data_IF_686733147578
#
_entry.id   IF_686733147578
#
_cell.length_a   1.000
_cell.length_b   1.000
_cell.length_c   1.000
_cell.angle_alpha   90.00
_cell.angle_beta   90.00
_cell.angle_gamma   90.00
#
_symmetry.space_group_name_H-M   'P 1'
#
loop_
_entity.id
_entity.type
_entity.pdbx_description
1 polymer ?
#
# COMPACT_ATOMS: atom_id res chain seq x y z
N UNK A 1 27.72 -37.80 13.10
CA UNK A 1 26.75 -36.80 13.06
C UNK A 1 26.45 -36.31 14.22
N UNK A 2 26.84 -35.33 15.39
CA UNK A 2 25.84 -34.67 16.78
C UNK A 2 25.03 -33.72 15.98
N UNK A 3 23.72 -33.95 16.75
CA UNK A 3 22.50 -33.63 16.11
C UNK A 3 22.71 -31.97 16.73
N UNK A 4 22.67 -31.00 15.67
CA UNK A 4 23.00 -29.69 15.90
C UNK A 4 21.76 -29.17 16.96
N UNK A 5 22.12 -28.90 18.46
CA UNK A 5 20.64 -28.50 18.81
C UNK A 5 20.76 -26.94 18.80
N UNK A 6 19.37 -26.25 18.58
CA UNK A 6 19.13 -25.50 18.27
C UNK A 6 19.34 -24.28 19.68
N UNK A 7 20.18 -23.27 19.19
CA UNK A 7 20.33 -22.24 20.32
C UNK A 7 18.90 -22.25 21.22
N UNK A 8 19.48 -22.48 22.77
CA UNK A 8 18.79 -22.80 23.64
C UNK A 8 18.24 -21.00 24.27
N UNK A 9 17.35 -20.61 23.95
CA UNK A 9 16.82 -19.45 24.09
C UNK A 9 16.66 -19.23 25.54
N UNK A 10 18.19 -18.79 26.25
CA UNK A 10 18.89 -18.53 28.06
C UNK A 10 18.20 -17.01 28.42
N UNK A 11 17.87 -16.01 27.56
CA UNK A 11 16.80 -14.76 28.29
C UNK A 11 15.36 -15.20 28.53
N UNK A 12 14.90 -15.97 27.63
CA UNK A 12 13.71 -16.74 28.24
C UNK A 12 13.18 -17.36 29.58
N UNK A 13 14.55 -18.01 29.87
CA UNK A 13 14.95 -18.38 31.70
C UNK A 13 14.32 -18.01 32.42
N UNK A 14 14.51 -16.13 32.07
CA UNK A 14 14.29 -15.22 33.29
C UNK A 14 13.16 -14.89 33.66
N UNK A 15 12.44 -15.36 32.98
CA UNK A 15 10.85 -14.87 32.45
C UNK A 15 10.15 -16.12 33.10
N UNK A 16 9.93 -16.49 34.02
CA UNK A 16 8.43 -17.27 34.61
C UNK A 16 7.60 -17.40 33.48
N UNK A 17 7.35 -16.81 32.26
CA UNK A 17 6.49 -17.61 30.77
C UNK A 17 6.98 -18.30 30.46
N UNK A 18 6.22 -19.17 30.22
CA UNK A 18 6.43 -20.39 29.45
C UNK A 18 6.53 -20.35 27.94
N UNK A 19 7.31 -21.16 27.64
CA UNK A 19 7.41 -20.56 25.48
C UNK A 19 6.12 -21.09 25.07
N UNK A 20 5.12 -22.27 25.55
CA UNK A 20 4.01 -22.66 25.32
C UNK A 20 3.16 -21.05 25.01
N UNK A 21 3.21 -20.35 25.76
CA UNK A 21 2.18 -18.86 25.91
C UNK A 21 2.75 -17.72 24.38
N UNK A 22 4.19 -17.91 24.28
CA UNK A 22 4.85 -17.22 23.68
C UNK A 22 4.69 -17.23 22.30
N UNK A 23 4.35 -19.25 21.93
CA UNK A 23 4.01 -19.70 20.73
C UNK A 23 2.40 -19.83 20.47
N UNK A 24 1.58 -19.73 21.42
CA UNK A 24 0.40 -19.07 20.74
C UNK A 24 0.14 -18.51 20.76
N UNK A 25 0.35 -17.25 21.46
CA UNK A 25 0.81 -15.45 20.73
C UNK A 25 1.04 -15.40 19.40
N UNK A 26 1.84 -16.04 18.88
CA UNK A 26 2.79 -15.91 17.90
C UNK A 26 1.66 -16.23 16.38
N UNK A 27 1.05 -17.54 17.08
CA UNK A 27 0.41 -18.33 16.17
C UNK A 27 -0.93 -17.77 15.90
N UNK A 28 -1.35 -16.84 16.78
CA UNK A 28 -2.67 -15.56 16.85
C UNK A 28 -2.37 -14.86 16.06
N UNK A 29 -1.27 -14.53 16.07
CA UNK A 29 -0.38 -13.04 14.98
C UNK A 29 -0.66 -13.56 13.97
N UNK A 30 -0.10 -14.84 13.16
CA UNK A 30 -0.19 -15.85 12.28
C UNK A 30 -1.16 -16.05 11.42
N UNK A 31 -2.12 -16.37 12.46
CA UNK A 31 -3.77 -16.54 12.04
C UNK A 31 -4.39 -15.41 11.52
N UNK A 32 -3.85 -14.05 12.19
CA UNK A 32 -4.18 -12.75 11.47
C UNK A 32 -4.31 -12.44 10.26
N UNK A 33 -5.98 -12.12 9.48
CA UNK A 33 -6.35 -12.30 8.03
C UNK A 33 -5.39 -10.89 7.66
N UNK A 34 -4.62 -10.93 7.06
CA UNK A 34 -3.91 -10.16 6.55
C UNK A 34 -5.10 -8.93 5.57
N UNK A 35 -4.56 -8.02 5.26
CA UNK A 35 -5.08 -6.88 4.04
C UNK A 35 -4.69 -7.39 2.81
N UNK A 36 -5.80 -7.17 1.90
CA UNK A 36 -5.21 -8.10 0.36
C UNK A 36 -4.04 -7.26 -0.24
N UNK A 37 -2.88 -7.44 -0.36
CA UNK A 37 -1.53 -6.41 -0.82
C UNK A 37 -2.76 -6.01 -2.64
N UNK A 38 -2.95 -6.27 -3.21
CA UNK A 38 -4.02 -5.86 -4.29
C UNK A 38 -5.66 -6.24 -4.56
N UNK A 39 -5.99 -5.19 -4.64
CA UNK A 39 -7.53 -5.02 -4.77
C UNK A 39 -7.88 -4.43 -6.41
N UNK A 40 -8.59 -5.13 -7.14
CA UNK A 40 -8.94 -4.89 -8.31
C UNK A 40 -10.65 -5.12 -8.24
N UNK A 41 -11.23 -4.08 -9.44
CA UNK A 41 -12.34 -4.70 -9.63
C UNK A 41 -12.62 -3.56 -11.17
N UNK A 42 -14.17 -3.28 -11.03
CA UNK A 42 -14.86 -2.21 -12.16
C UNK A 42 -16.00 -1.50 -11.72
N UNK A 43 -16.06 -0.36 -12.30
CA UNK A 43 -17.20 0.52 -11.41
C UNK A 43 -17.46 1.21 -12.76
N UNK A 44 -18.86 1.25 -12.86
CA UNK A 44 -19.84 1.96 -13.93
C UNK A 44 -20.20 3.44 -13.96
N UNK A 45 -19.71 3.62 -15.05
CA UNK A 45 -19.85 5.70 -15.23
C UNK A 45 -21.13 6.17 -16.08
N UNK A 46 -21.67 6.39 -16.38
CA UNK A 46 -22.58 7.24 -17.51
C UNK A 46 -21.32 7.83 -18.24
N UNK A 47 -21.85 7.13 -19.83
CA UNK A 47 -20.49 8.07 -21.16
C UNK A 47 -20.28 9.30 -20.91
N UNK A 48 -21.28 10.35 -20.65
CA UNK A 48 -21.42 11.39 -20.48
C UNK A 48 -20.49 12.38 -19.16
N UNK A 49 -20.26 11.49 -18.48
CA UNK A 49 -19.18 11.29 -17.37
C UNK A 49 -18.05 11.41 -17.59
N UNK A 50 -17.72 10.93 -18.71
CA UNK A 50 -15.94 10.33 -18.71
C UNK A 50 -15.48 11.11 -19.86
N UNK A 51 -15.18 12.57 -19.23
CA UNK A 51 -15.21 13.51 -20.10
C UNK A 51 -13.56 14.13 -19.53
N UNK A 52 -12.61 14.07 -20.43
CA UNK A 52 -10.88 14.19 -19.73
C UNK A 52 -10.74 15.63 -20.92
N UNK A 53 -10.20 16.42 -20.15
CA UNK A 53 -9.46 17.89 -20.60
C UNK A 53 -8.29 18.10 -20.62
N UNK A 54 -7.50 18.63 -21.34
CA UNK A 54 -6.27 18.94 -21.32
C UNK A 54 -5.46 19.55 -22.02
N UNK A 55 -4.36 20.24 -22.02
CA UNK A 55 -3.35 21.36 -22.72
C UNK A 55 -2.92 20.39 -23.63
N UNK A 56 -2.77 20.89 -24.63
CA UNK A 56 -1.93 21.15 -25.73
C UNK A 56 -1.02 22.05 -26.55
N UNK A 57 -0.03 22.27 -25.76
CA UNK A 57 0.58 23.71 -25.54
C UNK A 57 -0.20 24.70 -25.01
N UNK A 58 -0.44 25.82 -25.87
CA UNK A 58 -1.57 26.83 -25.73
C UNK A 58 -3.28 26.68 -25.72
N UNK A 59 -3.63 25.05 -26.20
CA UNK A 59 -4.47 25.20 -26.72
C UNK A 59 -5.46 23.79 -25.62
N UNK A 60 -6.61 23.76 -25.34
CA UNK A 60 -7.56 22.94 -24.60
C UNK A 60 -8.06 22.36 -25.59
N UNK A 61 -7.62 20.69 -25.17
CA UNK A 61 -8.22 19.90 -25.62
C UNK A 61 -9.26 18.95 -25.09
N UNK A 62 -10.57 18.64 -25.59
CA UNK A 62 -11.30 17.43 -24.83
C UNK A 62 -11.26 15.89 -25.64
N UNK A 63 -11.57 15.07 -24.32
CA UNK A 63 -11.83 13.45 -24.97
C UNK A 63 -12.60 13.03 -24.46
N UNK A 64 -13.26 11.95 -25.08
CA UNK A 64 -14.88 11.48 -24.20
C UNK A 64 -14.42 9.79 -24.61
N UNK A 65 -14.49 9.08 -23.34
CA UNK A 65 -14.51 8.06 -23.44
C UNK A 65 -16.17 7.34 -23.16
N UNK A 66 -16.09 6.20 -23.78
CA UNK A 66 -15.15 5.37 -24.53
C UNK A 66 -15.36 5.80 -25.95
N UNK A 67 -15.58 6.88 -26.45
CA UNK A 67 -15.84 6.90 -27.89
C UNK A 67 -14.35 7.41 -28.43
N UNK A 68 -13.39 7.96 -27.50
CA UNK A 68 -11.87 8.31 -28.28
C UNK A 68 -11.22 7.38 -29.19
N UNK A 69 -11.06 8.26 -30.21
CA UNK A 69 -10.64 7.46 -31.13
C UNK A 69 -8.66 7.53 -31.48
N UNK A 70 -8.31 6.63 -32.11
CA UNK A 70 -6.99 6.27 -31.77
C UNK A 70 -6.03 7.54 -32.54
N UNK A 71 -6.96 8.45 -33.07
CA UNK A 71 -6.11 9.71 -33.63
C UNK A 71 -5.92 10.21 -32.48
N UNK A 72 -7.19 10.31 -31.59
CA UNK A 72 -7.15 11.76 -30.66
C UNK A 72 -6.07 11.13 -29.16
N UNK A 73 -6.53 9.38 -29.11
CA UNK A 73 -5.14 9.02 -28.10
C UNK A 73 -3.92 9.11 -28.50
N UNK A 74 -3.52 9.01 -29.49
CA UNK A 74 -1.99 9.38 -29.95
C UNK A 74 -1.95 10.86 -29.89
N UNK A 75 -3.04 11.88 -29.55
CA UNK A 75 -2.57 13.35 -29.86
C UNK A 75 -2.57 13.62 -28.52
N UNK A 76 -3.59 12.53 -27.36
CA UNK A 76 -2.96 12.83 -25.65
C UNK A 76 -1.49 12.48 -25.64
N UNK A 77 -1.49 10.83 -25.63
CA UNK A 77 -0.33 10.39 -25.89
C UNK A 77 0.84 11.80 -26.08
N UNK A 78 1.04 12.31 -27.45
CA UNK A 78 1.95 13.31 -27.80
C UNK A 78 2.32 14.51 -26.86
N UNK A 79 0.80 14.84 -26.28
CA UNK A 79 0.72 15.83 -25.66
C UNK A 79 1.49 16.08 -23.86
N UNK A 80 1.51 14.62 -23.96
CA UNK A 80 2.46 14.26 -22.24
C UNK A 80 3.88 14.09 -22.72
N UNK A 81 4.68 13.85 -21.22
CA UNK A 81 6.00 13.92 -21.58
C UNK A 81 6.36 12.85 -21.32
N UNK A 82 7.79 12.78 -21.91
CA UNK A 82 8.23 11.09 -21.47
C UNK A 82 8.43 11.13 -20.02
N UNK A 83 7.68 9.75 -19.48
CA UNK A 83 7.47 9.44 -18.24
C UNK A 83 9.04 8.82 -17.63
N UNK A 84 9.29 9.78 -16.76
CA UNK A 84 11.12 9.57 -15.41
C UNK A 84 10.03 8.00 -14.62
N UNK A 85 10.97 7.95 -13.49
CA UNK A 85 10.97 6.88 -12.60
C UNK A 85 12.24 7.26 -11.58
N UNK A 86 11.79 6.47 -10.14
CA UNK A 86 12.26 7.14 -9.12
C UNK A 86 13.75 6.67 -9.26
N UNK A 87 14.72 6.46 -9.21
CA UNK A 87 16.18 5.69 -8.59
C UNK A 87 17.10 6.44 -7.86
N UNK A 88 17.30 6.17 -6.46
CA UNK A 88 18.07 6.87 -5.50
C UNK A 88 17.49 8.46 -5.38
N UNK A 89 16.50 8.67 -5.24
CA UNK A 89 15.81 9.43 -5.04
C UNK A 89 15.98 10.99 -6.38
N UNK A 90 16.25 10.32 -7.15
CA UNK A 90 16.31 11.03 -8.17
C UNK A 90 15.40 10.77 -9.71
N UNK A 91 14.89 11.46 -10.40
CA UNK A 91 14.23 11.10 -11.27
C UNK A 91 14.86 10.91 -12.42
N UNK A 92 15.08 9.57 -12.65
CA UNK A 92 15.79 9.23 -14.26
C UNK A 92 14.55 8.80 -15.55
N UNK A 93 14.99 9.15 -16.64
CA UNK A 93 14.80 9.29 -17.78
C UNK A 93 15.05 7.64 -18.53
N UNK A 94 14.69 6.60 -18.66
CA UNK A 94 15.51 5.07 -19.22
C UNK A 94 14.35 4.77 -20.08
N UNK A 95 14.04 5.08 -21.22
CA UNK A 95 13.30 4.09 -22.44
C UNK A 95 13.24 2.80 -22.01
N UNK A 96 14.25 2.00 -21.68
CA UNK A 96 14.55 0.59 -21.63
C UNK A 96 13.77 -0.30 -20.66
N UNK A 97 13.98 0.76 -19.47
CA UNK A 97 13.46 0.53 -18.11
C UNK A 97 11.74 0.90 -18.26
N UNK A 98 11.52 2.29 -18.62
CA UNK A 98 10.01 2.83 -18.56
C UNK A 98 9.54 3.59 -19.67
N UNK A 99 9.10 3.11 -21.32
CA UNK A 99 8.63 3.76 -22.33
C UNK A 99 6.92 3.63 -21.84
N UNK A 100 7.04 5.22 -20.95
CA UNK A 100 5.88 5.53 -21.13
C UNK A 100 5.66 7.11 -21.54
N UNK A 101 4.12 7.54 -21.25
CA UNK A 101 4.37 8.86 -21.34
C UNK A 101 3.47 9.81 -20.11
N UNK A 102 3.86 10.78 -19.62
CA UNK A 102 2.58 11.44 -18.21
C UNK A 102 2.11 12.78 -18.53
N UNK A 103 1.23 12.58 -17.66
CA UNK A 103 0.73 14.34 -17.71
C UNK A 103 0.27 14.68 -16.25
N UNK A 104 1.37 15.96 -15.86
CA UNK A 104 0.88 16.30 -14.84
C UNK A 104 -0.24 16.95 -14.36
N UNK A 105 -0.40 16.94 -13.16
CA UNK A 105 -2.04 17.57 -13.03
C UNK A 105 -2.70 18.68 -13.09
N UNK A 106 -1.51 19.99 -12.91
CA UNK A 106 -1.91 20.77 -13.81
C UNK A 106 -2.25 21.23 -15.39
N UNK A 107 -1.99 20.12 -16.25
CA UNK A 107 -2.19 20.42 -17.71
C UNK A 107 -3.59 19.26 -18.22
N UNK A 108 -3.98 19.08 -16.89
CA UNK A 108 -5.32 17.55 -17.14
C UNK A 108 -6.51 18.18 -16.08
N UNK A 109 -8.19 17.99 -16.28
CA UNK A 109 -8.84 17.63 -15.67
C UNK A 109 -9.42 16.74 -16.52
N UNK A 110 -10.32 16.14 -15.29
CA UNK A 110 -11.80 14.89 -15.84
C UNK A 110 -12.50 15.08 -15.16
N UNK A 111 -13.79 14.96 -15.51
CA UNK A 111 -14.94 14.94 -15.57
C UNK A 111 -15.24 13.12 -14.94
N UNK A 112 -16.04 12.87 -14.10
CA UNK A 112 -15.79 11.48 -13.74
C UNK A 112 -17.86 11.36 -12.13
N UNK A 113 -18.06 12.71 -12.42
CA UNK A 113 -19.64 12.94 -11.81
C UNK A 113 -19.03 12.31 -10.07
N UNK A 114 -20.40 12.86 -9.30
CA UNK A 114 -20.23 12.52 -8.01
C UNK A 114 -20.32 10.73 -7.47
N UNK A 115 -20.30 9.43 -8.12
CA UNK A 115 -19.91 8.48 -7.92
C UNK A 115 -18.43 8.35 -7.91
N UNK A 116 -17.81 9.43 -8.51
CA UNK A 116 -16.52 9.16 -8.91
C UNK A 116 -15.33 9.01 -7.21
N UNK A 117 -15.91 9.89 -5.99
CA UNK A 117 -16.04 9.99 -4.61
C UNK A 117 -16.34 8.00 -4.36
N UNK A 118 -17.20 7.50 -4.65
CA UNK A 118 -17.99 6.48 -4.53
C UNK A 118 -16.99 5.47 -4.09
N UNK A 119 -16.23 5.30 -6.21
CA UNK A 119 -15.18 4.37 -6.41
C UNK A 119 -13.92 4.81 -5.84
N UNK A 120 -13.35 5.86 -5.63
CA UNK A 120 -12.16 6.34 -4.54
C UNK A 120 -12.55 5.31 -2.87
N UNK A 121 -13.38 6.07 -2.83
CA UNK A 121 -13.86 5.60 -1.60
C UNK A 121 -13.57 3.60 -1.16
N UNK A 122 -14.45 3.32 -2.24
CA UNK A 122 -14.91 1.34 -2.28
C UNK A 122 -13.29 1.15 -2.34
N UNK A 123 -13.07 1.44 -3.66
CA UNK A 123 -11.40 0.92 -4.35
C UNK A 123 -10.36 0.87 -3.08
N UNK A 124 -10.61 1.95 -2.17
CA UNK A 124 -9.69 2.01 -1.21
C UNK A 124 -9.86 1.43 0.13
N UNK A 125 -10.78 1.25 0.12
CA UNK A 125 -11.22 0.35 1.14
C UNK A 125 -11.34 -1.23 1.27
N UNK A 126 -11.73 -1.40 -0.23
CA UNK A 126 -11.18 -3.09 -0.78
C UNK A 126 -9.86 -3.53 -0.40
N UNK A 127 -9.10 -2.37 -0.57
CA UNK A 127 -7.36 -2.64 0.13
C UNK A 127 -7.03 -2.02 1.13
N UNK A 128 -7.41 -1.55 1.71
CA UNK A 128 -7.71 -1.37 3.61
C UNK A 128 -7.68 -3.38 4.22
N UNK A 129 -9.15 -3.22 3.26
CA UNK A 129 -9.50 -4.35 4.58
C UNK A 129 -10.58 -4.23 5.94
N UNK A 130 -10.58 -5.04 6.79
CA UNK A 130 -11.28 -4.95 7.61
C UNK A 130 -10.21 -4.25 9.13
N UNK A 131 -8.78 -4.54 8.51
CA UNK A 131 -8.33 -4.48 9.53
C UNK A 131 -8.10 -3.04 9.73
N UNK A 132 -8.74 -1.58 8.68
CA UNK A 132 -8.20 -0.60 8.81
C UNK A 132 -9.24 -0.05 8.56
N UNK A 133 -10.53 -0.48 8.86
CA UNK A 133 -12.12 -0.12 8.62
C UNK A 133 -11.75 1.24 8.96
N UNK A 134 -11.62 1.49 10.86
CA UNK A 134 -11.50 2.79 11.85
C UNK A 134 -10.62 4.26 11.18
N UNK A 135 -9.50 3.76 9.89
CA UNK A 135 -8.52 4.64 9.08
C UNK A 135 -9.30 5.56 8.44
N UNK A 136 -9.20 6.89 8.79
CA UNK A 136 -9.82 7.45 7.84
C UNK A 136 -8.69 7.87 6.27
N UNK A 137 -8.84 8.22 5.44
CA UNK A 137 -7.75 8.26 4.25
C UNK A 137 -8.09 9.19 3.68
N UNK A 138 -7.10 10.09 2.36
CA UNK A 138 -7.51 10.18 1.42
C UNK A 138 -6.98 9.92 0.02
N UNK A 139 -7.87 10.56 -1.04
CA UNK A 139 -6.85 9.87 -2.32
C UNK A 139 -6.72 10.88 -2.94
N UNK A 140 -5.47 11.30 -3.46
CA UNK A 140 -4.15 12.61 -4.10
C UNK A 140 -4.51 11.97 -5.85
N UNK A 141 -5.12 12.87 -6.61
CA UNK A 141 -4.83 12.86 -8.05
C UNK A 141 -3.50 13.16 -8.41
N UNK A 142 -2.86 12.32 -8.95
CA UNK A 142 -1.35 12.60 -8.98
C UNK A 142 -0.44 12.66 -10.05
N UNK A 143 -1.41 11.70 -11.35
CA UNK A 143 -0.81 12.36 -12.37
C UNK A 143 -2.00 10.95 -13.78
N UNK A 144 -2.12 11.66 -14.96
CA UNK A 144 -2.34 10.94 -16.05
C UNK A 144 -1.27 10.13 -16.92
N UNK A 145 -1.54 8.46 -17.35
CA UNK A 145 -0.46 7.88 -17.59
C UNK A 145 -1.04 7.58 -19.19
N UNK A 146 0.05 7.82 -20.20
CA UNK A 146 -0.46 6.88 -21.42
C UNK A 146 0.60 5.89 -21.78
N UNK A 147 0.07 4.64 -22.62
CA UNK A 147 1.16 3.79 -22.56
C UNK A 147 0.26 3.91 -24.14
N UNK A 148 1.38 3.75 -25.15
CA UNK A 148 1.03 3.81 -26.88
C UNK A 148 1.62 2.41 -26.95
N UNK A 149 1.49 1.82 -28.20
CA UNK A 149 2.16 0.46 -28.89
C UNK A 149 3.58 0.40 -28.31
N UNK A 150 3.66 -0.61 -27.86
CA UNK A 150 5.48 -1.08 -27.44
C UNK A 150 6.03 -0.60 -26.63
N UNK A 151 4.97 0.60 -25.95
CA UNK A 151 5.05 1.33 -24.34
C UNK A 151 5.15 -0.07 -23.34
N UNK A 152 6.06 0.30 -22.25
CA UNK A 152 5.67 -1.13 -20.70
C UNK A 152 6.49 -0.22 -19.86
N UNK A 153 6.27 -0.72 -18.66
CA UNK A 153 6.93 -0.23 -17.24
C UNK A 153 7.22 -1.34 -16.19
N UNK A 154 9.06 -1.86 -16.78
CA UNK A 154 9.25 -2.90 -16.01
C UNK A 154 8.39 -2.98 -14.66
N UNK A 155 9.24 -4.31 -13.60
CA UNK A 155 9.00 -4.48 -12.26
C UNK A 155 9.56 -3.28 -11.31
N UNK A 156 8.91 -2.72 -10.54
CA UNK A 156 9.17 -1.87 -9.66
C UNK A 156 8.64 -1.38 -8.33
N UNK A 157 8.93 -0.51 -7.46
CA UNK A 157 7.67 -0.50 -6.19
C UNK A 157 7.56 1.04 -5.97
N UNK A 158 6.79 1.06 -5.72
CA UNK A 158 6.46 3.12 -5.94
C UNK A 158 7.09 3.57 -4.89
N UNK A 159 8.08 4.60 -5.25
CA UNK A 159 8.52 4.96 -4.21
C UNK A 159 7.61 6.29 -3.43
N UNK A 160 7.74 6.02 -2.45
CA UNK A 160 6.85 6.88 -1.32
C UNK A 160 6.87 8.16 -1.00
N UNK A 161 6.18 8.96 -1.46
CA UNK A 161 5.59 10.46 -1.49
C UNK A 161 5.61 11.41 -0.28
N UNK A 162 5.44 10.70 1.08
CA UNK A 162 4.96 11.18 2.17
C UNK A 162 5.20 9.95 2.85
N UNK A 163 5.37 10.09 4.08
CA UNK A 163 5.09 9.14 5.25
C UNK A 163 4.31 8.60 5.86
N UNK A 164 2.97 9.42 5.64
CA UNK A 164 1.71 8.74 5.41
C UNK A 164 1.04 8.35 4.10
N UNK A 165 1.63 8.30 3.08
CA UNK A 165 1.54 7.40 1.71
C UNK A 165 1.41 5.91 1.71
N UNK A 166 0.76 4.97 1.69
CA UNK A 166 -0.03 3.77 2.47
C UNK A 166 0.17 3.16 0.96
N UNK A 167 -0.45 3.41 -0.21
CA UNK A 167 -0.50 2.97 -1.26
C UNK A 167 -0.87 3.81 -2.67
N UNK A 168 -1.44 3.03 -4.05
CA UNK A 168 -1.25 3.63 -4.91
C UNK A 168 -3.08 2.96 -5.36
N UNK A 169 -3.87 3.88 -6.21
CA UNK A 169 -4.87 3.46 -6.80
C UNK A 169 -4.31 4.02 -8.33
N UNK A 170 -5.07 3.26 -9.35
CA UNK A 170 -5.06 3.10 -10.47
C UNK A 170 -6.11 2.66 -11.39
N UNK A 171 -6.70 4.09 -12.22
CA UNK A 171 -8.14 4.10 -12.67
C UNK A 171 -7.91 4.04 -14.11
N UNK A 172 -8.44 2.92 -15.12
CA UNK A 172 -7.87 2.75 -16.31
C UNK A 172 -9.39 3.22 -16.87
N UNK A 173 -8.92 4.32 -17.84
CA UNK A 173 -10.38 5.33 -18.69
C UNK A 173 -10.24 4.07 -19.94
N UNK A 174 -11.72 3.97 -20.26
CA UNK A 174 -12.17 3.06 -20.64
C UNK A 174 -11.75 3.55 -22.31
N UNK A 175 -10.45 3.03 -22.82
CA UNK A 175 -10.21 3.54 -24.27
C UNK A 175 -9.86 1.93 -24.95
N UNK A 176 -9.38 2.23 -26.07
CA UNK A 176 -8.95 0.79 -27.12
C UNK A 176 -7.69 0.71 -27.14
N UNK A 177 -7.38 -0.71 -26.32
CA UNK A 177 -6.22 -1.04 -26.47
C UNK A 177 -5.76 -2.55 -25.82
N UNK A 178 -4.49 -3.10 -26.83
CA UNK A 178 -4.57 -4.77 -26.39
C UNK A 178 -2.87 -4.69 -25.65
N UNK A 179 -2.50 -5.44 -24.67
CA UNK A 179 -2.26 -5.91 -23.68
C UNK A 179 -1.96 -4.60 -22.67
N UNK A 180 -0.88 -4.17 -21.99
CA UNK A 180 -0.76 -3.43 -20.96
C UNK A 180 -1.22 -3.63 -20.01
N UNK A 181 -0.98 -5.38 -19.20
CA UNK A 181 -1.44 -5.19 -18.47
C UNK A 181 -0.41 -5.18 -17.23
N UNK A 182 -1.38 -4.35 -16.17
CA UNK A 182 -0.66 -4.48 -14.79
C UNK A 182 -0.30 -5.48 -14.15
N UNK A 183 0.39 -5.96 -13.43
CA UNK A 183 1.11 -7.73 -12.96
C UNK A 183 1.40 -6.79 -11.65
N UNK A 184 1.10 -6.92 -10.60
CA UNK A 184 1.17 -7.17 -9.01
C UNK A 184 1.88 -8.01 -8.66
N UNK A 185 3.04 -8.10 -7.97
CA UNK A 185 3.89 -9.46 -7.28
C UNK A 185 3.86 -9.20 -6.11
N UNK A 186 4.18 -10.46 -4.94
CA UNK A 186 4.20 -10.25 -3.71
C UNK A 186 5.61 -11.74 -3.87
N UNK A 187 5.58 -11.87 -2.47
CA UNK A 187 6.59 -12.70 -2.25
C UNK A 187 6.23 -14.36 -2.14
N UNK A 188 4.27 -14.09 -2.29
CA UNK A 188 3.97 -15.89 -2.77
C UNK A 188 3.11 -15.74 -3.93
N UNK A 189 2.67 -14.67 -4.31
CA UNK A 189 1.62 -14.82 -5.54
C UNK A 189 2.06 -13.50 -6.47
N UNK A 190 0.77 -13.93 -7.59
CA UNK A 190 1.37 -12.66 -8.89
C UNK A 190 -0.29 -12.68 -9.28
N UNK A 191 -0.75 -11.15 -8.83
CA UNK A 191 -2.10 -11.06 -9.69
C UNK A 191 -1.96 -10.41 -11.02
N UNK A 192 -2.95 -10.40 -11.98
CA UNK A 192 -3.02 -9.74 -13.32
C UNK A 192 -4.10 -8.71 -13.38
N UNK A 193 -4.03 -7.62 -13.82
CA UNK A 193 -5.18 -6.94 -14.02
C UNK A 193 -5.31 -6.60 -15.76
N UNK A 194 -6.03 -7.08 -16.08
CA UNK A 194 -6.44 -6.82 -18.28
C UNK A 194 -7.49 -5.57 -17.94
N UNK A 195 -6.60 -4.23 -17.96
CA UNK A 195 -8.06 -3.44 -18.19
C UNK A 195 -8.61 -3.35 -19.67
N UNK A 196 -8.06 -3.74 -20.47
CA UNK A 196 -8.72 -4.03 -22.11
C UNK A 196 -10.06 -5.40 -21.61
N UNK A 197 -9.73 -5.93 -20.77
CA UNK A 197 -11.00 -6.85 -20.95
C UNK A 197 -11.83 -6.92 -20.31
N UNK A 198 -12.43 -5.60 -18.91
CA UNK A 198 -12.63 -5.25 -18.11
C UNK A 198 -13.41 -3.74 -18.65
N UNK A 199 -12.79 -3.49 -19.18
CA UNK A 199 -13.53 -1.84 -19.90
C UNK A 199 -14.54 -2.63 -21.32
N UNK A 200 -15.85 -2.86 -20.64
CA UNK A 200 -16.67 -3.18 -21.79
C UNK A 200 -17.72 -1.68 -21.74
N UNK A 201 -17.77 -1.55 -23.26
CA UNK A 201 -19.07 -0.64 -23.12
C UNK A 201 -19.74 -1.51 -24.45
N UNK A 202 -21.10 -1.78 -24.29
CA UNK A 202 -21.48 -2.35 -26.01
C UNK A 202 -22.10 -0.85 -26.40
N UNK A 203 -22.18 -0.93 -27.87
CA UNK A 203 -22.14 0.27 -28.63
C UNK A 203 -24.02 0.91 -28.73
N UNK A 204 -24.57 0.18 -27.56
CA UNK A 204 -25.71 0.59 -27.00
C UNK A 204 -25.94 0.69 -25.68
N UNK A 205 -24.97 0.93 -24.44
CA UNK A 205 -25.34 1.16 -23.50
C UNK A 205 -25.12 2.93 -23.35
N UNK A 206 -25.56 3.45 -22.46
CA UNK A 206 -25.22 4.83 -22.19
C UNK A 206 -24.28 4.82 -21.20
N UNK A 207 -23.18 4.09 -20.52
CA UNK A 207 -22.53 3.58 -19.89
C UNK A 207 -21.54 2.59 -19.97
N UNK A 208 -20.41 2.66 -19.03
CA UNK A 208 -19.41 2.19 -19.48
C UNK A 208 -18.59 1.77 -18.13
N UNK A 209 -17.93 0.48 -17.68
CA UNK A 209 -17.23 -0.27 -16.84
C UNK A 209 -15.98 0.54 -16.91
N UNK A 210 -15.22 0.73 -16.12
CA UNK A 210 -13.94 1.71 -15.84
C UNK A 210 -13.38 0.86 -14.67
N UNK A 211 -11.85 0.13 -15.15
CA UNK A 211 -11.43 -0.53 -14.64
C UNK A 211 -10.53 -0.08 -13.40
N UNK A 212 -10.52 -0.93 -12.31
CA UNK A 212 -9.85 -0.23 -11.28
C UNK A 212 -8.73 -1.33 -10.47
N UNK A 213 -7.43 -0.86 -9.98
CA UNK A 213 -6.74 -1.31 -9.30
C UNK A 213 -6.03 -0.45 -8.00
N UNK A 214 -6.09 -0.66 -7.12
CA UNK A 214 -5.21 -0.72 -5.96
C UNK A 214 -4.24 -1.61 -5.40
N UNK A 215 -2.95 -1.00 -5.12
CA UNK A 215 -1.84 -1.81 -4.26
C UNK A 215 -1.40 -0.86 -3.20
N UNK A 216 -1.16 -1.79 -2.37
CA UNK A 216 0.07 -1.30 -1.15
C UNK A 216 1.39 -0.38 -2.07
N UNK A 217 1.84 0.07 -1.13
CA UNK A 217 3.10 0.92 -1.39
C UNK A 217 4.36 -0.10 -1.99
N UNK A 218 4.91 -0.70 -1.21
CA UNK A 218 5.58 -2.01 -1.31
C UNK A 218 5.80 -3.19 -2.25
N UNK A 219 4.30 -2.97 -2.91
CA UNK A 219 3.91 -3.83 -3.60
C UNK A 219 4.46 -3.51 -5.29
N UNK A 220 5.19 -4.55 -5.79
CA UNK A 220 6.34 -4.95 -6.73
C UNK A 220 5.49 -4.91 -7.72
N UNK A 221 5.25 -4.16 -8.79
CA UNK A 221 4.44 -4.26 -9.98
C UNK A 221 5.01 -3.71 -11.22
N UNK A 222 4.51 -4.16 -12.34
CA UNK A 222 5.13 -4.02 -13.88
C UNK A 222 3.54 -3.37 -14.71
N UNK A 223 3.81 -2.63 -15.72
CA UNK A 223 2.52 -2.78 -16.63
C UNK A 223 3.71 -3.43 -18.30
N UNK A 224 2.78 -4.38 -18.54
CA UNK A 224 3.22 -5.23 -20.20
C UNK A 224 3.34 -4.16 -20.95
N UNK A 225 3.94 -5.18 -22.11
CA UNK A 225 3.61 -4.02 -23.54
C UNK A 225 2.79 -4.19 -23.72
N UNK A 226 1.96 -2.80 -24.30
CA UNK A 226 0.86 -2.67 -24.99
C UNK A 226 1.20 -2.85 -26.90
N UNK A 227 0.16 -4.14 -26.94
CA UNK A 227 0.55 -4.35 -28.39
C UNK A 227 0.17 -3.88 -28.93
N UNK A 228 -1.22 -2.69 -28.97
CA UNK A 228 -2.10 -2.46 -29.88
C UNK A 228 -2.61 -1.40 -29.08
N UNK A 229 -3.20 0.21 -29.72
CA UNK A 229 -4.29 1.52 -29.32
C UNK A 229 -3.44 1.70 -28.38
N UNK A 230 -3.86 2.28 -27.15
CA UNK A 230 -3.41 3.63 -26.24
C UNK A 230 -4.00 3.20 -24.92
N UNK A 231 -3.20 2.75 -23.82
CA UNK A 231 -3.79 2.43 -22.40
C UNK A 231 -4.04 4.25 -21.47
N UNK A 232 -5.12 4.42 -21.16
CA UNK A 232 -4.82 5.84 -20.51
C UNK A 232 -5.07 5.17 -19.05
N UNK A 233 -4.44 5.87 -18.12
CA UNK A 233 -5.12 5.80 -16.46
C UNK A 233 -4.85 6.93 -15.57
N UNK A 234 -5.48 7.15 -15.12
CA UNK A 234 -5.34 7.75 -13.31
C UNK A 234 -4.35 7.03 -12.62
N UNK A 235 -3.40 8.20 -11.72
CA UNK A 235 -3.23 7.41 -10.69
C UNK A 235 -3.03 8.26 -9.80
N UNK A 236 -3.71 7.61 -8.19
CA UNK A 236 -3.48 8.33 -7.36
C UNK A 236 -3.00 8.13 -5.84
N UNK A 237 -2.37 8.72 -5.61
CA UNK A 237 -1.70 8.36 -4.28
C UNK A 237 -2.63 8.18 -3.18
N UNK A 238 -2.51 7.11 -2.54
CA UNK A 238 -3.59 6.75 -1.17
C UNK A 238 -2.57 7.04 0.32
N UNK A 239 -3.33 7.91 0.95
CA UNK A 239 -2.58 8.42 2.47
C UNK A 239 -3.69 8.43 3.08
N UNK A 240 -3.21 7.91 4.47
CA UNK A 240 -3.38 7.88 5.28
C UNK A 240 -4.02 9.30 6.11
N UNK A 241 -5.23 10.18 6.93
CA UNK A 241 -5.49 11.16 7.54
C UNK A 241 -4.74 11.03 8.65
N UNK A 242 -3.61 11.83 9.21
CA UNK A 242 -3.63 11.78 10.35
C UNK A 242 -4.59 12.53 11.04
N UNK A 243 -5.11 12.04 12.51
CA UNK A 243 -6.50 12.41 12.83
C UNK A 243 -5.92 13.96 13.48
N UNK A 244 -6.27 14.73 12.94
CA UNK A 244 -6.39 15.97 13.70
C UNK A 244 -6.53 15.77 14.85
N UNK A 245 -5.99 16.65 16.19
CA UNK A 245 -6.66 16.27 17.18
C UNK A 245 -7.50 16.28 18.08
N UNK A 246 -8.69 15.82 17.54
CA UNK A 246 -10.51 15.74 17.60
C UNK A 246 -10.40 14.44 18.54
N UNK A 247 -10.23 14.67 19.87
CA UNK A 247 -10.47 13.25 20.83
C UNK A 247 -11.59 12.89 20.86
N UNK A 248 -12.45 12.57 19.39
CA UNK A 248 -13.35 11.53 19.25
C UNK A 248 -13.14 10.18 19.86
N UNK A 249 -13.85 9.72 21.05
CA UNK A 249 -13.36 8.36 21.41
C UNK A 249 -14.00 7.38 19.97
N UNK A 250 -12.83 6.48 19.49
CA UNK A 250 -13.34 5.77 18.35
C UNK A 250 -14.12 5.12 19.39
N UNK A 251 -15.08 4.27 18.90
CA UNK A 251 -15.71 3.22 19.01
C UNK A 251 -15.21 2.02 19.54
N UNK A 252 -15.30 1.52 20.46
CA UNK A 252 -14.63 0.05 20.91
C UNK A 252 -15.02 -0.84 20.10
N UNK A 253 -14.43 -1.13 18.55
CA UNK A 253 -14.64 -2.09 17.50
C UNK A 253 -13.97 -2.69 18.48
N UNK A 254 -14.24 -4.29 18.70
CA UNK A 254 -13.04 -5.20 19.17
C UNK A 254 -12.09 -4.99 17.96
N UNK A 255 -11.07 -5.78 18.16
CA UNK A 255 -9.99 -5.70 17.00
C UNK A 255 -10.72 -6.85 16.40
N UNK A 256 -10.40 -7.29 14.66
CA UNK A 256 -10.32 -7.90 13.83
C UNK A 256 -9.00 -8.83 14.08
N UNK A 257 -9.23 -9.21 14.88
CA UNK A 257 -7.80 -10.61 15.28
C UNK A 257 -9.08 -11.04 16.90
N UNK A 258 -9.82 -11.76 16.74
CA UNK A 258 -10.70 -12.19 17.83
C UNK A 258 -9.55 -13.98 18.24
N UNK A 259 -8.93 -14.42 17.61
CA UNK A 259 -7.26 -15.13 18.58
C UNK A 259 -6.86 -15.03 19.20
N UNK A 260 -6.35 -13.75 18.22
CA UNK A 260 -5.02 -12.33 18.92
C UNK A 260 -5.85 -12.23 20.56
N UNK A 261 -6.58 -11.86 20.35
CA UNK A 261 -7.70 -10.74 21.27
C UNK A 261 -7.68 -11.98 22.81
N UNK A 262 -8.21 -12.96 22.50
CA UNK A 262 -8.37 -13.99 22.90
C UNK A 262 -7.29 -15.03 23.87
N UNK A 263 -6.10 -15.42 22.66
CA UNK A 263 -5.39 -15.78 23.50
C UNK A 263 -4.50 -14.85 24.43
N UNK A 264 -4.40 -13.26 23.85
CA UNK A 264 -3.80 -12.79 25.25
C UNK A 264 -4.77 -12.68 26.15
N UNK A 265 -5.59 -12.20 25.90
CA UNK A 265 -6.62 -12.60 27.39
C UNK A 265 -6.10 -13.73 28.38
N UNK A 266 -6.20 -14.71 27.86
CA UNK A 266 -6.00 -15.95 28.22
C UNK A 266 -4.45 -15.87 28.89
N UNK A 267 -3.34 -15.42 28.09
CA UNK A 267 -2.47 -15.38 29.09
C UNK A 267 -2.37 -14.01 30.04
N UNK A 268 -2.96 -13.37 30.33
CA UNK A 268 -3.00 -12.30 31.15
C UNK A 268 -3.83 -12.78 32.27
N UNK A 269 -4.61 -13.54 32.20
CA UNK A 269 -5.45 -14.40 32.96
C UNK A 269 -4.71 -15.65 34.14
N UNK A 270 -3.90 -15.98 33.02
CA UNK A 270 -2.84 -16.86 33.77
C UNK A 270 -1.75 -16.02 34.51
N UNK A 271 -1.90 -16.75 36.16
CA UNK A 271 -0.50 -16.14 36.94
C UNK A 271 0.86 -16.43 36.82
N UNK A 272 1.11 -17.41 35.98
CA UNK A 272 2.59 -17.79 35.46
C UNK A 272 2.80 -16.55 33.92
N UNK A 273 2.21 -16.45 33.47
CA UNK A 273 2.78 -15.46 32.50
C UNK A 273 2.81 -13.90 33.07
N UNK A 274 4.21 -13.60 32.85
CA UNK A 274 4.54 -12.37 33.42
C UNK A 274 3.77 -11.90 34.87
N UNK A 275 4.66 -13.19 35.88
CA UNK A 275 3.91 -13.03 37.29
C UNK A 275 4.73 -11.10 37.77
N UNK A 276 5.63 -11.27 37.70
CA UNK A 276 6.49 -9.55 37.80
C UNK A 276 5.98 -8.57 36.81
N UNK A 277 5.09 -8.68 35.75
CA UNK A 277 5.14 -7.62 34.91
C UNK A 277 6.59 -8.00 33.61
N UNK A 278 5.97 -7.26 32.93
CA UNK A 278 7.05 -7.21 31.51
C UNK A 278 6.93 -6.82 30.38
N UNK A 279 7.35 -6.58 29.12
CA UNK A 279 7.13 -6.24 28.31
C UNK A 279 7.33 -7.35 27.04
N UNK A 280 6.38 -7.45 26.25
CA UNK A 280 5.82 -8.12 25.23
C UNK A 280 6.48 -7.80 23.90
N UNK A 281 7.30 -8.35 23.73
CA UNK A 281 7.89 -7.93 21.86
C UNK A 281 7.52 -8.68 20.96
N UNK A 282 6.71 -8.11 19.92
CA UNK A 282 6.09 -8.31 18.71
C UNK A 282 6.63 -7.82 17.26
N UNK A 283 7.59 -8.25 16.55
CA UNK A 283 8.20 -8.41 15.66
C UNK A 283 7.38 -7.79 14.10
N UNK A 284 7.57 -6.66 13.15
CA UNK A 284 6.69 -6.21 12.65
C UNK A 284 7.07 -7.03 11.39
N UNK A 285 5.53 -7.13 10.82
CA UNK A 285 5.45 -7.89 9.22
C UNK A 285 6.01 -6.78 8.35
N UNK A 286 5.49 -5.83 8.28
CA UNK A 286 5.26 -5.13 7.20
C UNK A 286 5.83 -3.97 6.97
N UNK A 287 6.85 -3.79 5.95
CA UNK A 287 7.59 -2.18 5.39
C UNK A 287 6.91 -1.04 5.77
N UNK A 288 7.78 -0.51 6.53
CA UNK A 288 7.09 0.93 6.78
C UNK A 288 7.98 1.92 6.07
N UNK A 289 7.37 3.39 5.21
CA UNK A 289 8.68 4.65 4.70
C UNK A 289 8.55 4.71 6.34
N UNK A 290 9.58 5.17 6.48
CA UNK A 290 10.49 5.84 7.82
C UNK A 290 11.37 6.35 7.50
N UNK A 291 11.55 7.35 8.25
CA UNK A 291 12.92 8.48 7.86
C UNK A 291 13.64 8.35 9.18
N UNK A 292 14.80 8.75 9.04
CA UNK A 292 15.90 8.94 10.35
C UNK A 292 14.88 10.15 11.49
N UNK A 293 14.13 10.93 10.92
CA UNK A 293 13.41 12.27 11.63
C UNK A 293 12.14 12.00 12.04
N UNK A 294 11.63 10.67 11.53
CA UNK A 294 10.09 10.19 11.64
C UNK A 294 9.99 9.74 12.98
N UNK A 295 8.79 10.28 13.59
CA UNK A 295 8.40 10.55 14.86
C UNK A 295 7.63 9.21 14.63
N UNK A 296 8.32 8.08 15.40
CA UNK A 296 7.90 6.42 15.22
C UNK A 296 6.01 6.34 16.16
N UNK A 297 5.85 7.17 17.48
CA UNK A 297 5.11 7.44 17.94
C UNK A 297 3.59 7.52 17.18
N UNK A 298 3.52 8.84 16.00
CA UNK A 298 2.59 8.99 15.13
C UNK A 298 2.51 7.55 14.12
N UNK A 299 3.58 6.68 13.64
CA UNK A 299 3.64 5.96 13.32
C UNK A 299 2.70 4.36 14.00
N UNK A 300 2.21 4.60 14.85
CA UNK A 300 1.38 3.31 14.98
C UNK A 300 -0.33 3.54 14.41
N UNK A 301 -0.28 4.58 14.08
CA UNK A 301 -1.79 5.00 12.95
C UNK A 301 -1.87 4.47 12.13
N UNK A 302 -0.31 4.13 11.54
CA UNK A 302 -0.35 3.46 9.90
C UNK A 302 -0.18 2.37 10.07
N UNK A 303 -0.03 1.68 10.78
CA UNK A 303 0.43 0.08 10.51
C UNK A 303 -0.42 -0.72 10.06
N UNK A 304 0.12 -1.57 9.39
CA UNK A 304 -0.78 -2.50 8.11
C UNK A 304 -1.14 -3.67 9.20
N UNK A 305 -2.07 -4.10 8.47
CA UNK A 305 -2.35 -6.02 8.76
C UNK A 305 -2.27 -6.12 10.38
N UNK A 306 -1.29 -7.37 10.50
CA UNK A 306 -1.32 -7.92 11.55
C UNK A 306 -0.53 -7.16 12.46
N UNK A 307 0.55 -6.16 12.15
CA UNK A 307 1.15 -5.00 12.71
C UNK A 307 -0.02 -4.36 13.87
N UNK A 308 -1.27 -3.27 13.12
CA UNK A 308 -2.13 -2.83 13.71
C UNK A 308 -3.07 -3.63 14.30
N UNK A 309 -3.04 -4.94 14.23
CA UNK A 309 -4.01 -5.97 14.86
C UNK A 309 -3.78 -6.04 15.87
N UNK A 310 -2.05 -5.96 16.37
CA UNK A 310 -1.61 -6.35 17.88
C UNK A 310 -1.56 -4.70 18.79
N UNK A 311 -1.47 -4.01 17.74
CA UNK A 311 -2.02 -2.13 18.85
C UNK A 311 -3.63 -2.17 18.88
N UNK A 312 -4.48 -2.77 18.51
CA UNK A 312 -6.03 -2.41 18.76
C UNK A 312 -5.78 -3.62 19.61
N UNK A 313 -5.43 -4.64 19.58
CA UNK A 313 -5.70 -5.83 20.86
C UNK A 313 -5.08 -5.28 22.24
N UNK A 314 -3.89 -4.96 22.24
CA UNK A 314 -3.42 -4.52 23.66
C UNK A 314 -4.42 -2.99 23.71
N UNK A 315 -4.69 -1.83 23.02
CA UNK A 315 -5.69 -1.02 23.79
C UNK A 315 -7.05 -1.34 24.07
N UNK A 316 -7.55 -2.63 23.61
CA UNK A 316 -8.74 -3.18 23.71
C UNK A 316 -8.65 -4.20 25.44
N UNK A 317 -7.40 -4.46 25.56
CA UNK A 317 -7.11 -4.79 27.27
C UNK A 317 -6.09 -3.63 28.13
N UNK A 318 -6.53 -2.83 27.89
CA UNK A 318 -6.09 -1.46 28.13
C UNK A 318 -4.38 -1.63 28.39
N UNK A 319 -3.68 -2.29 27.33
CA UNK A 319 -2.29 -2.33 27.62
C UNK A 319 -1.64 -1.10 26.99
N UNK A 320 -0.47 -0.47 27.43
CA UNK A 320 0.47 0.35 26.84
C UNK A 320 1.40 -0.13 25.29
N UNK A 321 1.12 0.39 24.68
CA UNK A 321 1.53 -0.60 23.36
C UNK A 321 2.83 0.64 22.88
N UNK A 322 3.83 0.26 22.26
CA UNK A 322 5.01 1.44 21.91
C UNK A 322 5.34 1.23 20.45
N UNK A 323 5.99 1.60 19.15
CA UNK A 323 6.62 1.47 18.15
C UNK A 323 8.35 2.00 18.80
N UNK A 324 8.49 0.62 18.49
CA UNK A 324 10.25 1.09 19.05
C UNK A 324 11.29 -0.06 17.76
N UNK A 325 12.84 0.87 17.23
CA UNK A 325 13.54 0.28 16.63
C UNK A 325 14.54 -0.79 17.93
N UNK A 326 14.87 -1.71 16.92
CA UNK A 326 15.60 -2.94 18.11
C UNK A 326 16.66 -2.84 17.01
N UNK A 327 18.12 -2.56 17.40
CA UNK A 327 19.10 -2.65 16.54
C UNK A 327 19.57 -3.70 17.38
N UNK A 328 20.41 -4.80 16.26
CA UNK A 328 21.20 -6.00 17.17
C UNK A 328 22.74 -5.04 17.34
N UNK A 329 23.12 -5.28 18.73
CA UNK A 329 24.44 -4.65 18.84
C UNK A 329 25.18 -5.39 18.98
N UNK A 330 25.02 -7.05 18.62
CA UNK A 330 26.29 -8.01 18.75
C UNK A 330 27.43 -8.29 17.93
N UNK A 331 27.57 -7.51 16.52
CA UNK A 331 28.51 -7.09 15.33
C UNK A 331 29.74 -6.80 15.65
N UNK A 332 29.46 -5.33 16.70
CA UNK A 332 30.50 -4.48 16.93
C UNK A 332 31.36 -4.99 18.39
N UNK A 333 32.33 -5.77 17.96
CA UNK A 333 33.56 -5.62 19.43
C UNK A 333 33.97 -4.29 19.36
N UNK A 334 34.01 -4.00 20.52
CA UNK A 334 35.21 -3.03 20.99
C UNK A 334 34.43 -2.81 22.71
N UNK A 335 35.34 -2.18 23.57
CA UNK A 335 34.82 -2.05 24.48
C UNK A 335 34.38 -0.58 24.94
N UNK A 336 33.20 -0.68 26.04
CA UNK A 336 33.00 0.59 26.72
C UNK A 336 32.90 1.67 26.35
N UNK A 337 32.21 2.40 25.49
CA UNK A 337 32.04 4.02 25.66
C UNK A 337 30.95 4.64 24.74
N UNK A 338 29.80 4.99 25.07
CA UNK A 338 28.66 6.08 23.91
C UNK A 338 28.30 5.42 23.33
N UNK A 339 26.85 5.94 23.66
CA UNK A 339 25.55 6.33 23.34
C UNK A 339 25.90 7.39 21.65
N UNK A 340 26.47 7.10 20.32
CA UNK A 340 26.87 8.01 19.50
C UNK A 340 26.55 7.32 18.17
N UNK A 341 25.60 7.72 17.38
CA UNK A 341 25.49 7.16 16.05
C UNK A 341 26.49 6.34 14.85
N UNK A 342 26.29 5.00 14.46
CA UNK A 342 26.67 5.02 13.08
C UNK A 342 25.34 3.85 12.70
N UNK A 343 25.32 4.03 11.69
CA UNK A 343 25.92 2.54 10.33
C UNK A 343 24.42 1.42 10.44
N UNK A 344 23.26 1.43 9.58
CA UNK A 344 22.73 1.01 8.80
C UNK A 344 23.50 -0.89 8.77
N UNK A 345 22.77 -1.93 9.48
CA UNK A 345 22.53 -3.36 8.43
C UNK A 345 20.95 -3.91 9.29
N UNK A 346 20.80 -4.57 8.43
CA UNK A 346 19.54 -5.20 7.94
C UNK A 346 18.49 -4.98 9.38
N UNK A 347 17.54 -3.95 9.07
CA UNK A 347 16.62 -4.15 10.22
C UNK A 347 14.99 -4.90 10.56
N UNK A 348 15.10 -5.37 11.72
CA UNK A 348 14.02 -6.04 12.09
C UNK A 348 13.73 -4.89 13.43
N UNK A 349 12.05 -4.55 13.23
CA UNK A 349 11.69 -3.55 14.04
C UNK A 349 10.74 -4.37 15.23
N UNK A 350 10.66 -4.34 16.29
CA UNK A 350 10.08 -4.60 17.60
C UNK A 350 9.03 -3.65 18.06
N UNK A 351 7.66 -3.69 18.46
CA UNK A 351 7.03 -3.51 19.27
C UNK A 351 7.05 -4.06 20.90
N UNK A 352 7.05 -2.75 21.75
CA UNK A 352 7.50 -2.93 23.20
C UNK A 352 6.24 -3.05 24.14
#
# INVERSE_FOLDING_TARGET
MEPVTEPENHHLLKTITKLEHLQELRKAVEETKESPIFAQGTWEFPNSQLILWYNEGSDARCLKFPTANKEELKRLSDACDPATFGRNQQDVLDESYRLARKMDITNFSINMGFNFHDLLTYATRRLLGVQHEDKDFHAELYKLNVYGPESFFKAHKDTPRGDDMFGSLIIALPSEHEGGNFIVRNEEEQHSFESSQLSHSSSKSNSSKVAWAALWSHAEHEVTPVLSGYRVTLTFNLYFRTPASLSTPAPNIPPDAPALLNSLKACLNDPTFLPEGGLLGFGLKHEYPLSASSDLQNFVGFLKGSDSAIIKTADSLDMKAYLRAVYDVSERHGPESCLEDAKFGQNRWMLS
#
